data_IF_213468749108
#
_entry.id   IF_213468749108
#
_cell.length_a   1.000
_cell.length_b   1.000
_cell.length_c   1.000
_cell.angle_alpha   90.00
_cell.angle_beta   90.00
_cell.angle_gamma   90.00
#
_symmetry.space_group_name_H-M   'P 1'
#
loop_
_entity.id
_entity.type
_entity.pdbx_description
1 polymer ?
#
# COMPACT_ATOMS: atom_id res chain seq x y z
N UNK A 1 14.88 -8.42 29.26
CA UNK A 1 14.92 -7.60 28.42
C UNK A 1 13.44 -6.34 28.48
N UNK A 2 13.82 -4.74 29.14
CA UNK A 2 12.20 -4.57 28.89
C UNK A 2 11.76 -4.05 27.49
N UNK A 3 10.81 -4.14 27.38
CA UNK A 3 10.20 -3.86 25.44
C UNK A 3 10.09 -1.76 25.94
N UNK A 4 10.58 -1.18 24.64
CA UNK A 4 10.40 0.06 24.95
C UNK A 4 9.07 0.20 24.76
N UNK A 5 8.27 0.02 24.41
CA UNK A 5 6.75 0.67 24.57
C UNK A 5 5.76 0.86 25.85
N UNK A 6 7.10 0.04 27.01
CA UNK A 6 6.20 -0.10 28.57
C UNK A 6 7.05 1.10 29.06
N UNK A 7 7.33 1.92 28.50
CA UNK A 7 8.03 3.24 29.43
C UNK A 7 6.91 4.57 28.71
N UNK A 8 6.19 3.98 27.85
CA UNK A 8 5.38 5.00 27.03
C UNK A 8 4.19 4.93 28.08
N UNK A 9 3.48 6.27 28.87
CA UNK A 9 2.33 6.28 29.91
C UNK A 9 1.30 6.36 28.69
N UNK A 10 1.05 6.66 27.49
CA UNK A 10 0.14 6.49 26.47
C UNK A 10 0.00 4.80 26.24
N UNK A 11 0.74 4.14 26.63
CA UNK A 11 0.59 2.21 26.32
C UNK A 11 0.01 1.95 27.80
N UNK A 12 0.39 2.20 28.82
CA UNK A 12 -0.35 2.02 30.20
C UNK A 12 -1.41 2.54 30.51
N UNK A 13 -2.41 3.74 29.94
CA UNK A 13 -3.38 3.85 29.84
C UNK A 13 -4.23 3.24 28.90
N UNK A 14 -3.44 3.07 27.55
CA UNK A 14 -4.15 2.04 26.83
C UNK A 14 -4.34 0.52 27.19
N UNK A 15 -3.79 0.69 28.18
CA UNK A 15 -3.83 -1.42 29.06
C UNK A 15 -4.52 -1.21 30.01
N UNK A 16 -5.14 -0.13 30.68
CA UNK A 16 -5.51 0.69 31.70
C UNK A 16 -7.41 0.50 31.24
N UNK A 17 -7.45 0.89 29.68
CA UNK A 17 -8.96 1.13 28.85
C UNK A 17 -8.97 -0.38 28.84
N UNK A 18 -7.74 -1.15 27.93
CA UNK A 18 -8.36 -2.67 28.06
C UNK A 18 -9.12 -3.31 28.84
N UNK A 19 -8.20 -3.17 29.96
CA UNK A 19 -8.98 -4.00 31.31
C UNK A 19 -10.48 -3.66 31.77
N UNK A 20 -10.35 -2.56 31.67
CA UNK A 20 -12.09 -1.87 31.93
C UNK A 20 -12.84 -2.12 31.33
N UNK A 21 -12.53 -1.62 29.31
CA UNK A 21 -13.75 -2.52 28.63
C UNK A 21 -13.84 -4.10 28.93
N UNK A 22 -13.00 -5.17 29.24
CA UNK A 22 -13.22 -6.28 29.68
C UNK A 22 -13.94 -6.88 31.33
N UNK A 23 -14.38 -5.64 32.20
CA UNK A 23 -14.82 -5.44 32.96
C UNK A 23 -16.23 -4.95 32.89
N UNK A 24 -16.28 -4.48 31.74
CA UNK A 24 -17.67 -3.50 31.44
C UNK A 24 -18.82 -4.50 30.51
N UNK A 25 -17.74 -5.15 29.78
CA UNK A 25 -18.49 -6.49 28.37
C UNK A 25 -18.03 -7.44 29.16
N UNK A 26 -18.07 -7.94 30.52
CA UNK A 26 -18.57 -9.39 31.69
C UNK A 26 -19.98 -9.10 31.91
N UNK A 27 -21.01 -7.52 32.14
CA UNK A 27 -21.83 -7.68 32.62
C UNK A 27 -22.80 -7.88 31.43
N UNK A 28 -22.50 -8.08 30.12
CA UNK A 28 -23.23 -7.91 28.46
C UNK A 28 -23.96 -9.49 28.32
N UNK A 29 -24.90 -9.36 27.38
CA UNK A 29 -26.09 -10.73 27.43
C UNK A 29 -25.17 -11.52 26.74
N UNK A 30 -25.41 -12.85 26.95
CA UNK A 30 -24.02 -14.05 26.66
C UNK A 30 -24.50 -13.99 25.23
N UNK A 31 -25.31 -13.71 24.33
CA UNK A 31 -25.83 -13.73 23.14
C UNK A 31 -25.12 -12.66 22.05
N UNK A 32 -24.54 -11.60 22.54
CA UNK A 32 -23.77 -10.40 22.10
C UNK A 32 -22.12 -10.79 22.48
N UNK A 33 -21.60 -11.95 23.25
CA UNK A 33 -20.18 -12.34 22.88
C UNK A 33 -19.30 -12.49 22.02
N UNK A 34 -20.18 -12.88 20.71
CA UNK A 34 -19.79 -12.89 19.45
C UNK A 34 -19.96 -11.63 18.59
N UNK A 35 -21.09 -10.91 19.15
CA UNK A 35 -21.34 -9.61 18.32
C UNK A 35 -20.75 -8.35 19.40
N UNK A 36 -21.40 -7.24 20.08
CA UNK A 36 -20.68 -6.42 20.68
C UNK A 36 -19.61 -5.99 21.22
N UNK A 37 -19.76 -7.70 22.38
CA UNK A 37 -18.41 -7.56 23.63
C UNK A 37 -17.15 -8.01 22.80
N UNK A 38 -17.18 -9.07 21.57
CA UNK A 38 -15.73 -9.07 21.09
C UNK A 38 -15.37 -7.79 20.33
N UNK A 39 -16.13 -7.28 19.57
CA UNK A 39 -15.73 -5.86 18.84
C UNK A 39 -15.26 -5.09 19.90
N UNK A 40 -15.92 -4.39 20.80
CA UNK A 40 -15.13 -3.44 21.79
C UNK A 40 -13.91 -4.42 22.25
N UNK A 41 -13.60 -5.10 22.55
CA UNK A 41 -12.59 -6.38 23.30
C UNK A 41 -11.19 -5.85 22.16
N UNK A 42 -11.88 -6.49 20.98
CA UNK A 42 -10.51 -6.16 20.18
C UNK A 42 -10.31 -4.63 19.27
N UNK A 43 -11.54 -3.91 19.63
CA UNK A 43 -11.01 -2.35 19.25
C UNK A 43 -10.25 -1.68 20.88
N UNK A 44 -10.72 -1.89 21.72
CA UNK A 44 -9.85 -1.82 22.52
C UNK A 44 -8.45 -2.33 23.05
N UNK A 45 -7.89 -3.67 22.54
CA UNK A 45 -6.75 -4.23 22.49
C UNK A 45 -5.56 -3.18 21.10
N UNK A 46 -6.48 -3.31 19.77
CA UNK A 46 -5.62 -2.59 18.97
C UNK A 46 -5.04 -1.20 19.75
N UNK A 47 -5.87 -0.91 20.86
CA UNK A 47 -4.72 0.47 20.66
C UNK A 47 -3.52 0.56 21.56
N UNK A 48 -3.56 -0.03 22.78
CA UNK A 48 -1.88 -0.88 23.22
C UNK A 48 -1.34 -1.78 22.29
N UNK A 49 -1.83 -2.15 21.70
CA UNK A 49 -1.30 -3.03 20.16
C UNK A 49 -0.39 -2.76 19.10
N UNK A 50 -1.25 -1.55 18.59
CA UNK A 50 -0.60 -0.90 17.50
C UNK A 50 0.73 0.32 18.02
N UNK A 51 0.34 0.48 19.13
CA UNK A 51 1.34 1.19 20.07
C UNK A 51 2.77 0.81 19.93
N UNK A 52 2.20 -0.37 20.87
CA UNK A 52 3.62 -1.40 21.19
C UNK A 52 4.37 -1.96 19.49
N UNK A 53 3.53 -1.86 18.52
CA UNK A 53 3.80 -2.36 17.64
C UNK A 53 4.47 -1.08 16.61
N UNK A 54 4.39 -0.23 16.84
CA UNK A 54 4.58 1.38 16.64
C UNK A 54 5.83 1.40 16.60
N UNK A 55 6.10 1.31 17.93
CA UNK A 55 7.27 1.43 19.47
C UNK A 55 8.49 0.82 18.64
N UNK A 56 8.21 -0.31 17.83
CA UNK A 56 9.47 -1.54 17.83
C UNK A 56 9.53 -1.40 16.63
N UNK A 57 9.00 0.18 15.23
CA UNK A 57 9.60 0.42 14.18
C UNK A 57 10.43 0.97 13.84
N UNK A 58 11.26 0.84 12.96
CA UNK A 58 12.79 1.87 12.87
C UNK A 58 12.79 3.15 12.43
N UNK A 59 11.81 3.49 11.84
CA UNK A 59 11.45 4.64 11.69
C UNK A 59 10.60 5.91 12.22
N UNK A 60 9.98 7.12 12.54
CA UNK A 60 9.47 7.98 12.78
C UNK A 60 8.24 7.90 12.36
N UNK A 61 8.56 7.95 11.07
CA UNK A 61 6.97 7.95 9.97
C UNK A 61 6.51 6.89 10.18
N UNK A 62 6.67 5.54 10.18
CA UNK A 62 6.07 3.84 10.53
C UNK A 62 5.30 4.72 12.00
N UNK A 63 6.63 5.27 13.03
CA UNK A 63 5.80 4.79 14.11
C UNK A 63 4.57 5.81 14.26
N UNK A 64 4.49 6.62 13.66
CA UNK A 64 3.46 7.67 13.53
C UNK A 64 1.88 7.38 12.60
N UNK A 65 2.62 6.27 11.91
CA UNK A 65 1.09 5.45 11.43
C UNK A 65 0.79 4.26 11.98
N UNK A 66 1.58 3.40 13.00
CA UNK A 66 0.64 2.67 14.04
C UNK A 66 -0.19 3.68 15.22
N UNK A 67 0.36 5.04 15.77
CA UNK A 67 -0.42 6.24 16.40
C UNK A 67 -1.74 6.58 15.82
N UNK A 68 -1.78 6.47 14.70
CA UNK A 68 -2.90 6.84 13.88
C UNK A 68 -3.91 5.77 14.02
N UNK A 69 -3.50 4.53 13.54
CA UNK A 69 -4.52 3.57 14.03
C UNK A 69 -4.61 2.90 14.80
N UNK A 70 -4.01 3.63 16.00
CA UNK A 70 -4.17 3.30 17.39
C UNK A 70 -5.69 4.46 17.58
N UNK A 71 -5.31 5.63 17.45
CA UNK A 71 -6.61 6.67 16.75
C UNK A 71 -7.97 6.02 16.14
N UNK A 72 -7.89 5.43 15.71
CA UNK A 72 -8.58 4.62 14.78
C UNK A 72 -9.12 4.03 15.57
N UNK A 73 -9.04 2.72 16.23
CA UNK A 73 -9.18 2.07 17.38
C UNK A 73 -9.98 2.27 17.96
N UNK A 74 -9.40 3.78 18.95
CA UNK A 74 -10.36 4.02 19.85
C UNK A 74 -11.66 5.10 19.31
N UNK A 75 -11.75 5.71 18.30
CA UNK A 75 -12.75 6.41 17.59
C UNK A 75 -13.40 4.78 17.20
N UNK A 76 -13.32 3.67 17.17
CA UNK A 76 -13.95 2.56 16.78
C UNK A 76 -14.91 2.25 18.04
N UNK A 77 -13.82 1.53 19.22
CA UNK A 77 -14.03 1.66 20.53
C UNK A 77 -15.71 2.95 20.88
N UNK A 78 -15.16 3.51 20.79
CA UNK A 78 -15.85 5.20 20.95
C UNK A 78 -17.87 5.02 20.28
N UNK A 79 -17.62 4.72 19.36
CA UNK A 79 -18.87 4.33 18.46
C UNK A 79 -19.54 3.06 19.38
N UNK A 80 -18.75 1.91 19.42
CA UNK A 80 -18.98 0.83 19.85
C UNK A 80 -19.73 1.00 21.11
N UNK A 81 -19.05 1.98 22.27
CA UNK A 81 -19.68 2.13 23.16
C UNK A 81 -21.01 3.01 23.28
N UNK A 82 -20.91 3.61 22.52
CA UNK A 82 -22.47 4.69 22.13
C UNK A 82 -23.53 3.59 21.80
N UNK A 83 -22.85 2.65 20.78
CA UNK A 83 -24.11 1.42 20.61
C UNK A 83 -24.68 0.75 21.78
N UNK A 84 -23.60 0.60 22.61
CA UNK A 84 -24.10 -0.41 23.74
C UNK A 84 -24.47 0.04 24.79
N UNK A 85 -24.69 1.92 25.03
CA UNK A 85 -25.64 2.67 25.66
C UNK A 85 -27.08 3.10 25.03
N UNK A 86 -26.91 2.72 23.96
CA UNK A 86 -28.45 2.61 22.55
C UNK A 86 -29.39 1.62 23.10
N UNK A 87 -28.67 0.34 23.33
CA UNK A 87 -29.38 -0.90 23.63
C UNK A 87 -29.26 -1.51 24.86
N UNK A 88 -29.25 -0.12 25.80
CA UNK A 88 -28.87 -0.11 27.17
C UNK A 88 -28.40 -1.58 27.92
N UNK A 89 -27.15 -1.76 27.21
CA UNK A 89 -26.37 -2.63 27.74
C UNK A 89 -25.17 -1.74 29.01
N UNK A 90 -25.26 -0.47 29.05
CA UNK A 90 -24.12 0.45 29.45
C UNK A 90 -25.03 0.97 30.18
N UNK A 91 -24.78 1.48 31.53
CA UNK A 91 -25.54 2.85 31.91
C UNK A 91 -24.74 4.00 31.97
N UNK A 92 -25.22 4.95 31.90
CA UNK A 92 -24.59 6.41 31.70
C UNK A 92 -23.39 6.85 33.05
N UNK A 93 -23.47 6.01 34.23
CA UNK A 93 -22.34 6.39 35.40
C UNK A 93 -21.20 5.56 35.00
N UNK A 94 -21.36 4.29 34.27
CA UNK A 94 -20.59 3.33 34.02
C UNK A 94 -19.46 3.97 32.82
N UNK A 95 -20.36 4.49 32.16
CA UNK A 95 -19.41 5.18 31.15
C UNK A 95 -17.89 6.48 31.49
N UNK A 96 -18.55 7.30 32.63
CA UNK A 96 -17.35 8.60 32.85
C UNK A 96 -16.12 7.81 32.78
N UNK A 97 -15.94 6.70 33.63
CA UNK A 97 -14.47 6.80 34.26
C UNK A 97 -13.57 6.08 32.42
N UNK A 98 -14.77 5.02 31.71
CA UNK A 98 -14.11 4.75 30.49
C UNK A 98 -13.86 5.75 29.74
N UNK A 99 -14.61 6.68 29.23
CA UNK A 99 -14.64 8.25 28.73
C UNK A 99 -13.76 8.95 28.73
N UNK A 100 -13.10 9.27 30.25
CA UNK A 100 -11.99 9.75 30.89
C UNK A 100 -10.70 9.05 30.22
N UNK A 101 -10.50 8.21 30.25
CA UNK A 101 -9.37 6.93 29.87
C UNK A 101 -9.29 7.17 28.45
N UNK A 102 -10.47 7.30 27.42
CA UNK A 102 -10.61 7.59 26.26
C UNK A 102 -9.61 8.92 25.68
N UNK A 103 -10.21 9.56 26.41
CA UNK A 103 -9.97 11.17 26.15
C UNK A 103 -8.51 11.29 26.48
N UNK A 104 -8.25 11.04 27.51
CA UNK A 104 -6.56 10.72 28.00
C UNK A 104 -5.65 10.33 27.28
N UNK A 105 -5.84 8.82 26.71
CA UNK A 105 -5.67 8.15 25.40
C UNK A 105 -5.23 9.18 24.23
N UNK A 106 -6.75 9.48 23.67
CA UNK A 106 -6.67 10.62 22.70
C UNK A 106 -5.58 11.62 22.52
N UNK A 107 -5.73 12.25 23.77
CA UNK A 107 -4.85 13.39 24.12
C UNK A 107 -3.18 13.30 23.82
N UNK A 108 -2.79 11.86 24.64
CA UNK A 108 -1.51 11.55 25.01
C UNK A 108 -0.97 11.14 23.46
N UNK A 109 -1.89 10.36 22.72
CA UNK A 109 -1.44 10.04 21.21
C UNK A 109 -1.67 11.06 20.38
N UNK A 110 -2.47 12.30 20.60
CA UNK A 110 -2.25 13.66 19.41
C UNK A 110 -0.86 14.07 19.80
N UNK A 111 -0.49 14.49 21.36
CA UNK A 111 0.47 14.86 21.72
C UNK A 111 1.84 14.05 21.34
N UNK A 112 1.86 12.96 21.64
CA UNK A 112 3.21 12.33 21.15
C UNK A 112 3.04 12.18 19.35
N UNK A 113 2.42 12.12 18.81
CA UNK A 113 2.08 12.95 17.09
C UNK A 113 3.01 13.87 16.72
N UNK A 114 2.13 15.18 17.87
CA UNK A 114 2.98 16.17 17.46
C UNK A 114 4.39 16.73 18.09
N UNK A 115 4.57 15.65 18.85
CA UNK A 115 5.81 15.79 19.12
C UNK A 115 6.62 15.05 18.18
N UNK A 116 6.72 14.09 17.99
CA UNK A 116 7.60 13.18 16.86
C UNK A 116 7.70 13.64 15.38
N UNK A 117 6.74 14.23 15.15
CA UNK A 117 6.09 15.06 13.62
C UNK A 117 7.31 16.54 13.84
N UNK A 118 7.20 17.06 14.91
CA UNK A 118 7.91 17.92 15.45
C UNK A 118 9.77 17.68 14.96
N UNK A 119 9.77 16.67 15.68
CA UNK A 119 11.34 16.18 15.75
C UNK A 119 12.21 15.48 14.39
N UNK A 120 10.90 15.16 13.57
CA UNK A 120 11.33 14.44 12.34
C UNK A 120 11.18 15.71 11.70
N UNK A 121 10.46 16.58 11.43
CA UNK A 121 10.86 18.35 10.63
C UNK A 121 12.12 18.95 11.30
N UNK A 122 12.13 18.85 12.05
CA UNK A 122 13.81 19.14 12.82
C UNK A 122 15.11 18.37 12.32
N UNK A 123 14.57 17.19 11.76
CA UNK A 123 15.83 16.74 11.64
C UNK A 123 16.02 16.47 9.91
N UNK A 124 14.56 17.25 9.50
CA UNK A 124 14.92 17.50 7.77
C UNK A 124 15.31 19.10 7.75
N UNK A 125 15.36 19.66 8.64
CA UNK A 125 15.71 21.19 8.28
C UNK A 125 17.50 21.00 8.16
N UNK A 126 18.31 21.40 6.98
CA UNK A 126 19.61 22.05 7.30
C UNK A 126 20.23 23.01 8.06
N UNK A 127 20.98 22.93 8.66
CA UNK A 127 21.28 24.09 9.72
C UNK A 127 20.80 25.87 9.03
N UNK A 128 19.76 26.32 9.25
CA UNK A 128 19.04 27.37 8.72
C UNK A 128 20.16 28.44 9.45
N UNK A 129 21.18 29.20 9.06
CA UNK A 129 21.95 30.20 9.49
C UNK A 129 22.90 30.59 8.61
N UNK A 130 22.46 30.49 7.22
CA UNK A 130 22.83 31.34 6.43
C UNK A 130 21.70 31.60 5.39
N UNK A 131 21.28 32.67 5.00
CA UNK A 131 20.01 32.98 4.20
C UNK A 131 20.26 32.50 2.44
N UNK A 132 19.03 32.18 2.06
CA UNK A 132 19.08 31.81 0.44
C UNK A 132 19.46 32.99 0.14
N UNK A 133 20.94 32.66 -0.96
CA UNK A 133 21.26 33.29 -2.09
C UNK A 133 20.04 33.66 -3.14
N UNK A 134 20.07 35.14 -3.54
CA UNK A 134 19.59 34.83 -4.88
C UNK A 134 19.52 34.05 -5.71
N UNK A 135 20.74 33.37 -6.26
CA UNK A 135 21.13 32.31 -7.32
C UNK A 135 20.39 30.64 -6.82
N UNK A 136 20.36 31.06 -5.77
CA UNK A 136 19.82 29.15 -4.93
C UNK A 136 17.94 29.33 -5.66
N UNK A 137 17.41 30.65 -4.91
CA UNK A 137 16.28 31.00 -5.22
C UNK A 137 15.92 30.82 -6.36
N UNK A 138 16.53 31.71 -7.46
CA UNK A 138 16.23 31.45 -8.85
C UNK A 138 16.83 30.26 -9.45
N UNK A 139 18.16 29.25 -8.74
CA UNK A 139 17.87 28.03 -9.40
C UNK A 139 16.79 26.84 -8.95
N UNK A 140 15.98 27.30 -8.31
CA UNK A 140 14.64 26.24 -7.29
C UNK A 140 13.79 26.84 -8.06
N UNK A 141 13.40 27.75 -8.62
CA UNK A 141 12.13 28.06 -9.42
C UNK A 141 12.53 27.38 -11.08
N UNK A 142 13.61 27.29 -11.51
CA UNK A 142 14.11 27.17 -12.64
C UNK A 142 13.63 25.52 -12.96
N UNK A 143 14.26 24.80 -11.61
CA UNK A 143 13.70 23.51 -11.54
C UNK A 143 12.42 22.96 -11.36
N UNK A 144 11.68 23.91 -10.72
CA UNK A 144 10.92 23.55 -10.41
C UNK A 144 9.94 24.01 -11.42
N UNK A 145 9.72 25.31 -11.94
CA UNK A 145 9.58 24.99 -13.73
C UNK A 145 9.99 23.73 -14.79
N UNK A 146 10.79 23.17 -14.44
CA UNK A 146 11.06 22.34 -15.65
C UNK A 146 10.40 21.20 -15.22
N UNK A 147 10.56 21.13 -13.94
CA UNK A 147 9.85 19.73 -13.33
C UNK A 147 8.45 19.45 -13.25
N UNK A 148 7.92 20.93 -12.92
CA UNK A 148 6.45 21.13 -13.07
C UNK A 148 5.94 20.85 -14.08
N UNK A 149 6.74 21.63 -15.24
CA UNK A 149 6.00 21.46 -16.73
C UNK A 149 6.22 19.67 -17.09
N UNK A 150 7.05 19.16 -17.04
CA UNK A 150 7.60 17.43 -17.05
C UNK A 150 6.12 16.76 -16.30
N UNK A 151 5.99 17.12 -14.90
CA UNK A 151 5.05 16.38 -14.33
C UNK A 151 3.36 16.95 -14.71
N UNK A 152 3.67 18.04 -15.17
CA UNK A 152 2.18 18.50 -15.73
C UNK A 152 1.77 17.75 -17.11
N UNK A 153 2.32 17.38 -17.85
CA UNK A 153 2.65 16.99 -18.98
C UNK A 153 2.34 15.41 -18.67
N UNK A 154 3.25 14.72 -18.05
CA UNK A 154 2.90 13.44 -17.79
C UNK A 154 1.83 13.23 -17.04
N UNK A 155 0.60 14.19 -16.64
CA UNK A 155 -0.89 14.19 -15.79
C UNK A 155 -0.96 14.17 -17.00
N UNK A 156 -1.35 15.27 -18.30
CA UNK A 156 -2.27 15.49 -19.33
C UNK A 156 -1.88 14.02 -20.24
N UNK A 157 -0.84 13.31 -19.80
CA UNK A 157 -0.77 12.11 -21.14
C UNK A 157 -1.18 10.82 -20.21
N UNK A 158 -1.69 10.92 -19.19
CA UNK A 158 -2.45 9.80 -18.45
C UNK A 158 -3.94 10.28 -19.21
N UNK A 159 -4.34 9.52 -20.93
CA UNK A 159 -5.54 9.01 -20.67
C UNK A 159 -6.26 8.00 -20.19
N UNK A 160 -7.04 8.48 -19.43
CA UNK A 160 -7.53 7.61 -18.12
C UNK A 160 -9.19 7.10 -19.49
N UNK A 161 -8.63 5.16 -19.53
CA UNK A 161 -9.98 4.43 -19.95
C UNK A 161 -11.43 5.11 -19.44
N UNK A 162 -12.10 5.20 -19.86
CA UNK A 162 -13.36 5.57 -19.21
C UNK A 162 -14.22 4.94 -18.46
N UNK A 163 -13.57 3.36 -17.88
CA UNK A 163 -14.49 2.66 -17.58
C UNK A 163 -13.66 1.04 -16.68
N UNK A 164 -13.45 1.89 -14.95
CA UNK A 164 -12.59 0.86 -14.06
C UNK A 164 -12.73 -0.44 -14.40
N UNK A 165 -13.78 -1.12 -14.51
CA UNK A 165 -14.11 -2.29 -14.60
C UNK A 165 -13.29 -3.29 -16.48
N UNK A 166 -13.32 -2.81 -17.39
CA UNK A 166 -12.41 -2.52 -18.53
C UNK A 166 -11.44 -2.94 -18.42
N UNK A 167 -11.07 -1.91 -17.87
CA UNK A 167 -9.33 -1.70 -17.09
C UNK A 167 -9.09 -2.82 -16.35
N UNK A 168 -9.76 -3.33 -15.16
CA UNK A 168 -9.30 -4.02 -14.30
C UNK A 168 -9.49 -5.73 -15.31
N UNK A 169 -9.89 -5.97 -15.99
CA UNK A 169 -10.15 -7.26 -17.06
C UNK A 169 -9.19 -7.51 -17.35
N UNK A 170 -9.17 -6.08 -18.12
CA UNK A 170 -7.54 -6.03 -19.68
C UNK A 170 -6.43 -6.52 -18.63
N UNK A 171 -5.75 -5.93 -17.54
CA UNK A 171 -4.97 -6.12 -16.28
C UNK A 171 -5.10 -7.73 -16.13
N UNK A 172 -6.41 -8.26 -15.46
CA UNK A 172 -6.08 -9.53 -15.49
C UNK A 172 -5.90 -10.35 -16.77
N UNK A 173 -6.40 -10.28 -17.56
CA UNK A 173 -6.08 -11.02 -18.82
C UNK A 173 -4.66 -10.98 -19.13
N UNK A 174 -3.77 -9.06 -19.21
CA UNK A 174 -2.15 -9.36 -19.39
C UNK A 174 -1.45 -10.38 -18.50
N UNK A 175 -2.00 -10.00 -16.56
CA UNK A 175 -1.37 -11.50 -15.55
C UNK A 175 -1.50 -12.34 -16.29
N UNK A 176 -2.50 -12.82 -16.51
CA UNK A 176 -2.74 -14.63 -16.57
C UNK A 176 -1.99 -14.98 -18.10
N UNK A 177 -1.48 -14.02 -18.69
CA UNK A 177 -0.71 -14.82 -19.78
C UNK A 177 0.52 -14.24 -19.31
N UNK A 178 1.11 -13.63 -18.49
CA UNK A 178 2.58 -13.66 -17.99
C UNK A 178 2.34 -14.61 -17.31
N UNK A 179 1.63 -15.14 -16.29
CA UNK A 179 2.13 -16.22 -15.57
C UNK A 179 1.99 -17.23 -16.23
N UNK A 180 1.22 -17.50 -17.13
CA UNK A 180 1.67 -19.22 -18.45
C UNK A 180 2.65 -18.85 -18.79
N UNK A 181 3.33 -17.48 -19.44
CA UNK A 181 4.75 -17.58 -20.05
C UNK A 181 5.65 -17.82 -18.99
N UNK A 182 5.52 -17.17 -17.65
CA UNK A 182 6.36 -17.53 -16.78
C UNK A 182 6.69 -19.45 -16.27
N UNK A 183 5.23 -20.05 -16.58
CA UNK A 183 5.32 -20.94 -15.97
C UNK A 183 5.57 -21.81 -17.22
N UNK A 184 5.84 -21.82 -18.26
CA UNK A 184 6.73 -22.02 -19.46
C UNK A 184 8.21 -21.99 -19.26
N UNK A 185 8.63 -21.26 -18.60
CA UNK A 185 10.27 -21.12 -18.13
C UNK A 185 10.68 -22.66 -17.19
N UNK A 186 9.39 -22.93 -16.05
CA UNK A 186 9.73 -23.87 -15.43
C UNK A 186 9.53 -24.94 -15.87
N UNK A 187 8.89 -25.36 -16.59
CA UNK A 187 8.10 -26.70 -17.56
C UNK A 187 9.87 -26.95 -17.94
N UNK A 188 9.76 -28.76 -17.41
CA UNK A 188 10.64 -29.65 -17.82
C UNK A 188 11.31 -29.74 -19.72
N UNK A 189 9.97 -29.35 -20.48
CA UNK A 189 9.85 -29.66 -22.17
C UNK A 189 10.05 -28.67 -23.12
N UNK A 190 9.06 -27.91 -21.95
CA UNK A 190 9.40 -26.07 -22.54
C UNK A 190 10.89 -25.18 -22.36
N UNK A 191 11.07 -24.96 -21.26
CA UNK A 191 12.12 -24.39 -20.62
C UNK A 191 12.23 -22.84 -21.22
N UNK A 192 13.10 -22.55 -20.81
CA UNK A 192 13.84 -21.18 -21.11
C UNK A 192 14.01 -20.51 -23.06
N UNK A 193 14.36 -22.03 -23.42
CA UNK A 193 14.27 -21.91 -24.78
C UNK A 193 13.29 -21.32 -25.62
N UNK A 194 12.27 -22.23 -24.56
CA UNK A 194 10.35 -22.18 -25.63
C UNK A 194 10.23 -20.90 -25.19
N UNK A 195 10.49 -19.86 -24.66
CA UNK A 195 9.78 -18.46 -24.76
C UNK A 195 10.07 -18.07 -25.62
N UNK A 196 9.28 -17.68 -26.93
CA UNK A 196 9.77 -17.03 -28.55
C UNK A 196 8.44 -16.55 -28.53
N UNK A 197 8.61 -15.30 -29.55
CA UNK A 197 7.60 -14.97 -30.27
C UNK A 197 6.46 -15.82 -31.15
N UNK A 198 6.97 -16.61 -31.94
CA UNK A 198 6.54 -18.12 -32.57
C UNK A 198 5.00 -18.93 -31.41
N UNK A 199 5.61 -19.20 -30.25
CA UNK A 199 5.15 -19.81 -29.39
C UNK A 199 3.72 -19.23 -28.59
N UNK A 200 3.73 -17.77 -29.42
CA UNK A 200 2.79 -16.98 -28.41
C UNK A 200 2.10 -16.17 -29.49
N UNK A 201 1.25 -16.76 -30.00
CA UNK A 201 0.43 -15.84 -31.53
C UNK A 201 -0.23 -15.04 -30.50
N UNK A 202 -0.78 -13.66 -31.27
CA UNK A 202 -1.97 -13.04 -31.12
C UNK A 202 -3.10 -13.52 -30.75
N UNK A 203 -4.00 -12.99 -30.16
CA UNK A 203 -5.49 -13.36 -29.79
C UNK A 203 -6.56 -11.86 -30.29
N UNK A 204 -7.08 -12.14 -31.25
CA UNK A 204 -7.77 -11.29 -31.61
C UNK A 204 -9.28 -11.54 -32.35
N UNK A 205 -10.57 -11.43 -31.46
CA UNK A 205 -10.14 -11.48 -30.19
C UNK A 205 -10.26 -12.84 -29.36
N UNK A 206 -9.61 -11.79 -28.03
CA UNK A 206 -9.70 -12.86 -26.95
C UNK A 206 -11.34 -13.71 -26.59
N UNK A 207 -11.00 -15.07 -26.37
CA UNK A 207 -12.22 -15.83 -26.35
C UNK A 207 -12.82 -15.67 -25.13
N UNK A 208 -14.27 -15.52 -25.12
CA UNK A 208 -14.61 -15.85 -23.54
C UNK A 208 -15.58 -13.87 -23.15
N UNK A 209 -14.85 -13.30 -23.77
CA UNK A 209 -14.86 -11.83 -23.57
C UNK A 209 -16.09 -10.92 -24.14
N UNK A 210 -16.74 -10.25 -23.35
CA UNK A 210 -17.71 -9.05 -24.44
C UNK A 210 -17.65 -7.60 -22.95
N UNK A 211 -17.16 -6.85 -23.41
CA UNK A 211 -16.70 -6.21 -24.81
C UNK A 211 -15.39 -6.84 -24.80
N UNK A 212 -15.09 -7.39 -26.47
CA UNK A 212 -13.80 -7.63 -27.23
C UNK A 212 -12.45 -7.41 -26.55
N UNK A 213 -11.53 -7.82 -26.42
CA UNK A 213 -10.27 -7.31 -26.03
C UNK A 213 -9.24 -8.06 -27.51
N UNK A 214 -8.25 -7.76 -27.25
CA UNK A 214 -7.35 -8.16 -28.16
C UNK A 214 -5.99 -7.98 -27.51
N UNK A 215 -5.04 -9.46 -27.44
CA UNK A 215 -3.81 -9.69 -27.09
C UNK A 215 -2.71 -10.00 -27.41
N UNK A 216 -1.66 -9.54 -27.35
CA UNK A 216 -0.31 -9.60 -28.41
C UNK A 216 0.97 -10.29 -27.16
N UNK A 217 1.87 -10.76 -27.43
CA UNK A 217 2.76 -11.11 -26.75
C UNK A 217 4.36 -10.62 -27.71
N UNK A 218 5.33 -9.97 -27.46
CA UNK A 218 6.33 -10.00 -27.52
C UNK A 218 7.63 -10.32 -26.78
N UNK A 219 8.59 -10.83 -27.61
CA UNK A 219 9.36 -11.27 -26.94
C UNK A 219 10.60 -10.84 -27.89
N UNK A 220 11.68 -10.09 -26.89
CA UNK A 220 12.68 -10.20 -27.35
C UNK A 220 13.95 -10.61 -26.36
N UNK A 221 15.12 -10.77 -26.93
CA UNK A 221 16.64 -11.08 -26.58
C UNK A 221 17.49 -9.68 -26.15
N UNK A 222 17.60 -9.74 -24.48
CA UNK A 222 17.87 -8.60 -24.42
C UNK A 222 19.64 -9.27 -23.69
N UNK A 223 20.53 -8.01 -23.56
CA UNK A 223 21.83 -8.57 -22.93
C UNK A 223 21.50 -7.88 -21.04
N UNK A 224 22.64 -8.71 -20.22
CA UNK A 224 22.03 -8.43 -19.23
C UNK A 224 22.87 -6.62 -19.47
N UNK A 225 23.45 -6.17 -19.79
CA UNK A 225 23.76 -5.11 -20.12
C UNK A 225 22.72 -3.91 -20.54
N UNK A 226 21.73 -4.22 -21.26
CA UNK A 226 21.37 -3.47 -22.17
C UNK A 226 19.53 -3.58 -20.97
N UNK A 227 19.28 -4.07 -19.56
CA UNK A 227 17.91 -4.27 -19.34
C UNK A 227 17.48 -2.58 -19.01
N UNK A 228 18.14 -2.07 -18.95
CA UNK A 228 17.62 -0.44 -18.71
C UNK A 228 17.26 0.65 -20.06
N UNK A 229 17.61 0.16 -20.94
CA UNK A 229 17.11 0.82 -22.27
C UNK A 229 15.84 0.87 -22.95
N UNK A 230 15.08 2.05 -22.85
CA UNK A 230 14.01 1.96 -23.18
C UNK A 230 14.00 2.07 -24.89
N UNK A 231 15.19 2.35 -25.77
CA UNK A 231 15.25 2.74 -26.99
C UNK A 231 16.59 1.70 -27.61
N UNK A 232 16.24 1.04 -27.86
CA UNK A 232 17.33 0.13 -28.83
C UNK A 232 16.63 -1.05 -29.45
N UNK A 233 17.10 -1.45 -30.76
CA UNK A 233 16.69 -2.15 -31.73
C UNK A 233 16.61 -3.90 -30.77
N UNK A 234 15.65 -3.89 -30.53
CA UNK A 234 16.08 -5.48 -29.89
C UNK A 234 16.54 -7.25 -30.93
N UNK A 235 17.16 -7.80 -30.23
CA UNK A 235 17.70 -8.36 -31.64
C UNK A 235 16.73 -9.87 -31.96
N UNK A 236 16.24 -10.26 -32.85
CA UNK A 236 15.22 -11.50 -32.90
C UNK A 236 16.46 -13.02 -31.96
N UNK A 237 15.90 -13.45 -31.62
CA UNK A 237 16.28 -14.56 -30.22
C UNK A 237 17.39 -15.66 -31.13
N UNK A 238 17.65 -15.28 -32.59
CA UNK A 238 18.20 -16.12 -32.90
C UNK A 238 19.53 -16.62 -33.03
N UNK A 239 20.62 -16.35 -32.11
CA UNK A 239 21.79 -16.23 -31.76
C UNK A 239 22.09 -17.03 -30.42
N UNK A 240 23.34 -17.76 -30.38
CA UNK A 240 23.68 -17.97 -28.83
C UNK A 240 24.11 -16.63 -28.06
N UNK A 241 23.88 -16.88 -26.81
CA UNK A 241 24.33 -15.65 -25.96
C UNK A 241 23.87 -14.83 -25.17
N UNK A 242 22.45 -14.86 -25.63
CA UNK A 242 21.67 -14.18 -24.65
C UNK A 242 21.10 -15.07 -23.57
N UNK A 243 21.29 -14.47 -22.25
CA UNK A 243 20.58 -15.05 -21.09
C UNK A 243 19.03 -14.74 -20.63
N UNK A 244 18.77 -13.40 -21.30
CA UNK A 244 17.42 -13.13 -20.68
C UNK A 244 16.99 -12.53 -21.78
N UNK A 245 15.33 -12.43 -21.99
CA UNK A 245 14.54 -12.24 -22.12
C UNK A 245 13.34 -11.04 -21.53
N UNK A 246 13.22 -10.45 -22.68
CA UNK A 246 11.99 -8.80 -21.82
C UNK A 246 11.12 -9.65 -23.07
N UNK A 247 9.69 -9.43 -22.28
CA UNK A 247 8.58 -10.64 -22.26
C UNK A 247 7.64 -9.21 -22.13
N UNK A 248 7.03 -8.94 -23.31
CA UNK A 248 5.87 -7.81 -23.38
C UNK A 248 4.57 -7.95 -23.87
N UNK A 249 3.63 -8.50 -22.62
CA UNK A 249 2.40 -9.00 -23.09
C UNK A 249 1.81 -7.59 -23.24
N UNK A 250 0.77 -7.54 -24.17
CA UNK A 250 -0.21 -5.99 -24.78
C UNK A 250 -1.80 -6.21 -24.88
N UNK A 251 -2.20 -5.99 -23.95
CA UNK A 251 -3.89 -6.52 -24.08
C UNK A 251 -4.09 -4.49 -24.41
N UNK A 252 -5.82 -4.35 -26.31
CA UNK A 252 -5.85 -3.59 -26.31
C UNK A 252 -7.40 -3.98 -25.98
N UNK A 253 -7.88 -2.28 -25.48
CA UNK A 253 -9.22 -2.43 -24.82
C UNK A 253 -10.22 -2.26 -25.97
N UNK A 254 -11.23 -2.42 -26.13
CA UNK A 254 -12.17 -1.77 -27.18
C UNK A 254 -12.50 -0.78 -27.26
N UNK A 255 -12.08 0.00 -26.57
CA UNK A 255 -11.81 1.84 -26.88
C UNK A 255 -10.06 2.11 -27.42
N UNK A 256 -9.39 1.14 -27.75
CA UNK A 256 -8.10 1.47 -28.53
C UNK A 256 -6.62 1.87 -27.52
N UNK A 257 -7.25 1.72 -26.11
CA UNK A 257 -6.52 1.84 -24.57
C UNK A 257 -5.09 0.41 -24.62
N UNK A 258 -4.01 0.53 -24.74
CA UNK A 258 -3.04 -0.31 -24.28
C UNK A 258 -2.51 -0.86 -22.60
N UNK A 259 -3.06 -1.76 -22.43
CA UNK A 259 -2.11 -2.08 -21.28
C UNK A 259 -1.17 -2.72 -21.96
N UNK A 260 0.41 -2.26 -21.38
CA UNK A 260 1.54 -3.14 -21.40
C UNK A 260 1.35 -3.67 -19.88
N UNK A 261 2.20 -4.75 -19.87
CA UNK A 261 3.22 -6.12 -18.80
C UNK A 261 4.22 -6.55 -19.04
N UNK A 262 5.28 -5.61 -18.16
CA UNK A 262 6.66 -6.19 -19.25
C UNK A 262 7.59 -6.77 -18.17
N UNK A 263 7.92 -7.77 -18.32
CA UNK A 263 9.12 -8.42 -17.64
C UNK A 263 9.85 -9.08 -17.99
N UNK A 264 11.34 -9.24 -17.26
CA UNK A 264 12.37 -10.03 -18.11
C UNK A 264 12.45 -11.40 -17.18
N UNK A 265 12.74 -12.47 -17.99
CA UNK A 265 12.59 -13.84 -17.55
C UNK A 265 14.31 -13.91 -18.00
N UNK A 266 15.10 -14.37 -17.10
CA UNK A 266 16.42 -14.98 -17.39
C UNK A 266 16.42 -16.45 -17.46
N UNK A 267 17.54 -17.16 -17.78
CA UNK A 267 17.89 -18.52 -18.13
C UNK A 267 18.26 -19.43 -16.80
N UNK A 268 18.67 -18.83 -15.44
CA UNK A 268 18.64 -19.01 -14.29
C UNK A 268 17.88 -19.32 -13.26
#
# INVERSE_FOLDING_TARGET
MEKPHKRLDVWNKGIALVTEIYRLTQKFPQEERYGLTSQLRRAAISVPSNIAEGAARNTTKEFINFLHIAQGSLSELDTQIEIAIRVDYIQVEERRNIESLMVDVDKMLTGLIKNLNKKDSSRLTPHASQGFTLLEAIAVIVLLGIVGASILLYFTSMKYSANPVIRTQAIELAQEKMERILADKKNSTRGFSWIQNSNYPAENPVSGFSPSFNRSVDVFCVLEADLNTSNGTMPNCSTTGYHAKKVTVTVTEPGGELIKLITIVTDH
#
